data_IF_914748656623
#
_entry.id   IF_914748656623
#
_cell.length_a   1.000
_cell.length_b   1.000
_cell.length_c   1.000
_cell.angle_alpha   90.00
_cell.angle_beta   90.00
_cell.angle_gamma   90.00
#
_symmetry.space_group_name_H-M   'P 1'
#
loop_
_entity.id
_entity.type
_entity.pdbx_description
1 polymer ?
#
# COMPACT_ATOMS: atom_id res chain seq x y z
N UNK A 1 -3.64 -12.49 -19.70
CA UNK A 1 -3.12 -11.17 -18.57
C UNK A 1 -1.51 -11.79 -18.82
N UNK A 2 -0.97 -12.78 -19.65
CA UNK A 2 0.39 -12.17 -19.95
C UNK A 2 1.34 -11.44 -20.51
N UNK A 3 0.42 -10.57 -21.35
CA UNK A 3 1.08 -9.80 -22.40
C UNK A 3 0.91 -8.40 -21.95
N UNK A 4 0.49 -8.07 -20.96
CA UNK A 4 0.09 -6.83 -19.96
C UNK A 4 1.75 -6.00 -19.15
N UNK A 5 1.56 -7.44 -18.43
CA UNK A 5 2.51 -7.72 -17.17
C UNK A 5 4.51 -7.33 -17.80
N UNK A 6 4.29 -8.00 -19.21
CA UNK A 6 5.80 -7.88 -19.69
C UNK A 6 6.28 -6.94 -19.51
N UNK A 7 5.19 -5.40 -20.11
CA UNK A 7 5.58 -4.45 -20.03
C UNK A 7 5.93 -3.21 -18.78
N UNK A 8 5.18 -4.02 -17.97
CA UNK A 8 5.52 -3.22 -16.27
C UNK A 8 7.41 -3.15 -16.03
N UNK A 9 7.86 -2.25 -14.81
CA UNK A 9 9.02 -2.37 -15.16
C UNK A 9 8.96 -3.67 -13.83
N UNK A 10 10.50 -3.84 -13.51
CA UNK A 10 11.01 -5.50 -13.33
C UNK A 10 10.43 -5.19 -11.66
N UNK A 11 10.74 -4.46 -11.13
CA UNK A 11 10.52 -4.24 -9.29
C UNK A 11 8.36 -4.02 -9.53
N UNK A 12 8.06 -3.92 -10.66
CA UNK A 12 6.52 -4.04 -9.81
C UNK A 12 5.96 -5.34 -10.62
N UNK A 13 6.14 -5.66 -10.98
CA UNK A 13 5.99 -7.31 -11.70
C UNK A 13 6.66 -8.34 -10.90
N UNK A 14 7.97 -8.04 -10.06
CA UNK A 14 8.07 -8.70 -8.29
C UNK A 14 6.76 -8.24 -7.42
N UNK A 15 6.75 -6.71 -7.39
CA UNK A 15 5.81 -6.43 -6.20
C UNK A 15 4.30 -6.57 -6.54
N UNK A 16 3.99 -7.28 -7.78
CA UNK A 16 2.60 -8.15 -8.16
C UNK A 16 2.08 -9.41 -7.75
N UNK A 17 3.34 -9.87 -7.81
CA UNK A 17 3.45 -11.59 -7.93
C UNK A 17 3.77 -11.83 -6.43
N UNK A 18 4.47 -11.10 -5.87
CA UNK A 18 4.56 -11.12 -4.11
C UNK A 18 3.27 -10.56 -3.49
N UNK A 19 2.52 -9.71 -4.33
CA UNK A 19 1.14 -9.95 -3.40
C UNK A 19 0.38 -11.09 -3.33
N UNK A 20 0.37 -11.68 -4.44
CA UNK A 20 -0.38 -12.40 -4.19
C UNK A 20 0.04 -14.39 -3.74
N UNK A 21 1.66 -14.26 -3.94
CA UNK A 21 1.99 -15.48 -3.23
C UNK A 21 1.91 -15.19 -1.99
N UNK A 22 2.38 -14.19 -1.18
CA UNK A 22 1.89 -13.79 0.28
C UNK A 22 1.00 -14.05 0.67
N UNK A 23 -0.01 -13.28 -0.01
CA UNK A 23 -1.58 -13.42 0.39
C UNK A 23 -2.00 -15.17 0.29
N UNK A 24 -1.61 -15.31 -0.44
CA UNK A 24 -1.83 -17.20 -0.89
C UNK A 24 -1.12 -18.15 0.10
N UNK A 25 0.15 -17.94 0.01
CA UNK A 25 0.67 -18.88 0.76
C UNK A 25 1.78 -18.47 1.83
N UNK A 26 1.58 -17.16 2.32
CA UNK A 26 2.34 -16.63 3.40
C UNK A 26 3.56 -15.97 3.19
N UNK A 27 3.87 -14.80 4.01
CA UNK A 27 5.65 -14.46 3.28
C UNK A 27 6.34 -14.88 4.07
N UNK A 28 6.32 -15.86 5.42
CA UNK A 28 7.08 -16.68 5.51
C UNK A 28 7.42 -18.33 4.74
N UNK A 29 6.82 -18.29 4.23
CA UNK A 29 6.24 -20.00 3.49
C UNK A 29 7.08 -19.71 1.49
N UNK A 30 6.87 -18.18 1.22
CA UNK A 30 7.12 -17.80 -0.26
C UNK A 30 8.29 -17.63 0.22
N UNK A 31 9.13 -17.99 -1.16
CA UNK A 31 10.66 -18.15 -1.26
C UNK A 31 10.85 -16.93 -2.28
N UNK A 32 12.11 -15.99 -2.34
CA UNK A 32 12.61 -15.35 -3.58
C UNK A 32 12.40 -16.63 -5.01
N UNK A 33 12.76 -17.67 -4.90
CA UNK A 33 12.58 -18.06 -6.40
C UNK A 33 11.18 -18.26 -6.67
N UNK A 34 10.31 -18.49 -5.95
CA UNK A 34 8.81 -18.61 -5.99
C UNK A 34 8.53 -17.29 -7.06
N UNK A 35 8.93 -16.12 -5.86
CA UNK A 35 8.48 -14.84 -6.49
C UNK A 35 9.46 -14.65 -8.29
N UNK A 36 10.33 -14.85 -7.87
CA UNK A 36 11.32 -14.79 -9.46
C UNK A 36 10.35 -15.38 -11.03
N UNK A 37 10.28 -16.63 -10.19
CA UNK A 37 9.16 -17.35 -11.19
C UNK A 37 7.94 -17.20 -11.46
N UNK A 38 6.98 -16.57 -10.49
CA UNK A 38 5.81 -16.01 -10.96
C UNK A 38 6.03 -14.73 -11.37
N UNK A 39 7.00 -13.61 -11.11
CA UNK A 39 7.43 -12.63 -12.11
C UNK A 39 7.90 -13.06 -13.77
N UNK A 40 7.71 -14.15 -13.94
CA UNK A 40 8.71 -14.20 -15.32
C UNK A 40 10.16 -13.86 -14.83
N UNK A 41 10.94 -14.24 -14.27
CA UNK A 41 12.10 -13.55 -14.25
C UNK A 41 13.25 -14.76 -13.64
N UNK A 42 14.56 -14.28 -14.02
CA UNK A 42 15.64 -15.07 -13.33
C UNK A 42 15.65 -14.89 -11.82
N UNK A 43 15.92 -15.54 -11.10
CA UNK A 43 16.89 -15.60 -9.75
C UNK A 43 17.34 -14.17 -9.22
N UNK A 44 18.44 -14.12 -10.13
CA UNK A 44 19.37 -13.14 -10.50
C UNK A 44 18.81 -11.81 -10.50
N UNK A 45 18.01 -11.71 -11.33
CA UNK A 45 17.42 -10.43 -12.04
C UNK A 45 16.58 -9.79 -10.39
N UNK A 46 15.55 -10.76 -9.66
CA UNK A 46 15.08 -10.28 -8.50
C UNK A 46 15.93 -9.59 -7.41
N UNK A 47 17.20 -10.44 -7.41
CA UNK A 47 18.36 -9.97 -6.84
C UNK A 47 18.76 -8.54 -7.22
N UNK A 48 18.51 -8.59 -8.12
CA UNK A 48 19.09 -7.03 -8.63
C UNK A 48 18.22 -6.09 -8.06
N UNK A 49 16.75 -6.11 -7.75
CA UNK A 49 15.90 -5.32 -7.65
C UNK A 49 15.62 -5.29 -5.90
N UNK A 50 15.51 -6.53 -5.33
CA UNK A 50 15.35 -6.84 -3.97
C UNK A 50 16.58 -7.60 -3.21
N UNK A 51 16.48 -7.22 -2.23
CA UNK A 51 17.87 -8.21 -1.16
C UNK A 51 17.25 -8.91 -0.94
N UNK A 52 15.97 -8.61 -0.08
CA UNK A 52 15.18 -9.69 0.95
C UNK A 52 13.32 -9.40 0.96
N UNK A 53 12.74 -10.37 0.69
CA UNK A 53 11.47 -10.37 1.41
C UNK A 53 11.24 -9.10 1.62
N UNK A 54 11.79 -8.68 2.79
CA UNK A 54 11.62 -7.35 3.55
C UNK A 54 11.33 -6.39 2.67
N UNK A 55 12.33 -6.04 1.70
CA UNK A 55 12.36 -5.18 0.62
C UNK A 55 11.32 -4.78 0.21
N UNK A 56 10.76 -6.08 -0.63
CA UNK A 56 9.91 -6.30 -1.14
C UNK A 56 8.11 -5.85 -0.68
N UNK A 57 7.76 -6.45 0.77
CA UNK A 57 7.15 -6.07 1.63
C UNK A 57 7.07 -4.62 1.64
N UNK A 58 8.47 -3.59 1.97
CA UNK A 58 8.40 -2.40 1.74
C UNK A 58 8.16 -1.60 0.47
N UNK A 59 8.23 -2.15 -0.58
CA UNK A 59 7.82 -2.02 -1.32
C UNK A 59 6.53 -2.09 -2.36
N UNK A 60 5.98 -3.27 -1.45
CA UNK A 60 4.24 -3.19 -1.47
C UNK A 60 3.51 -2.30 -0.58
N UNK A 61 4.28 -1.82 0.59
CA UNK A 61 3.53 -0.84 1.53
C UNK A 61 3.44 0.41 0.92
N UNK A 62 4.48 0.73 0.19
CA UNK A 62 4.67 2.06 -0.51
C UNK A 62 4.30 2.08 -1.34
N UNK A 63 4.00 1.47 -2.20
CA UNK A 63 2.67 1.62 -3.23
C UNK A 63 1.16 1.82 -2.64
N UNK A 64 0.99 0.98 -2.16
CA UNK A 64 -0.46 0.89 -1.36
C UNK A 64 -0.71 2.63 -0.61
N UNK A 65 0.22 2.94 -0.43
CA UNK A 65 0.32 4.43 0.38
C UNK A 65 0.15 5.28 -0.76
N UNK A 66 1.14 5.44 -1.42
CA UNK A 66 0.91 6.26 -2.91
C UNK A 66 0.00 6.61 -3.46
N UNK A 67 -0.89 5.18 -3.73
CA UNK A 67 -2.38 5.02 -4.39
C UNK A 67 -3.18 5.58 -3.43
N UNK A 68 -3.32 5.37 -2.13
CA UNK A 68 -4.04 6.05 -0.79
C UNK A 68 -3.66 7.62 -1.28
N UNK A 69 -2.68 8.34 -1.03
CA UNK A 69 -2.35 9.38 -1.22
C UNK A 69 -3.05 10.18 -2.45
N UNK A 70 -3.63 9.49 -3.44
CA UNK A 70 -3.87 9.96 -4.82
C UNK A 70 -5.66 9.99 -4.33
N UNK A 71 -6.13 8.70 -4.03
CA UNK A 71 -7.74 8.88 -3.38
C UNK A 71 -7.71 9.67 -2.28
N UNK A 72 -7.07 10.07 -1.55
CA UNK A 72 -7.60 10.97 -0.48
C UNK A 72 -6.93 12.54 -1.00
N UNK A 73 -5.96 12.56 -1.84
CA UNK A 73 -5.79 14.07 -2.64
C UNK A 73 -7.19 14.75 -3.28
N UNK A 74 -8.11 13.00 -4.19
CA UNK A 74 -9.21 13.75 -4.67
C UNK A 74 -10.14 14.13 -3.97
N UNK A 75 -10.16 13.48 -3.07
CA UNK A 75 -11.49 13.86 -1.84
C UNK A 75 -11.30 14.93 -1.42
N UNK A 76 -9.75 15.49 -1.37
CA UNK A 76 -9.62 17.22 -0.77
C UNK A 76 -9.90 17.84 -1.28
N UNK A 77 -10.02 17.50 -2.59
CA UNK A 77 -10.15 18.42 -3.99
C UNK A 77 -11.83 18.65 -3.77
N UNK A 78 -12.54 17.73 -3.79
CA UNK A 78 -14.00 17.55 -3.85
C UNK A 78 -14.82 18.23 -3.09
N UNK A 79 -13.94 18.15 -1.52
CA UNK A 79 -14.31 18.43 -0.75
C UNK A 79 -14.33 20.24 -0.67
N UNK A 80 -13.01 20.58 -0.75
CA UNK A 80 -12.58 22.25 -1.33
C UNK A 80 -14.04 22.68 -2.36
N UNK A 81 -14.09 22.21 -3.75
CA UNK A 81 -15.05 22.24 -4.68
C UNK A 81 -16.33 22.24 -4.45
N UNK A 82 -16.56 22.10 -2.80
CA UNK A 82 -18.24 21.67 -2.58
C UNK A 82 -18.61 20.19 -2.90
N UNK A 83 -18.32 19.79 -4.02
CA UNK A 83 -18.88 18.66 -4.34
C UNK A 83 -19.43 17.77 -3.22
N UNK A 84 -18.35 17.42 -2.04
CA UNK A 84 -18.99 16.17 -0.95
C UNK A 84 -18.95 17.55 0.47
N UNK A 85 -20.08 16.95 0.98
CA UNK A 85 -19.68 17.48 2.31
C UNK A 85 -18.80 16.62 3.31
N UNK A 86 -18.57 17.62 4.43
CA UNK A 86 -17.35 16.83 5.70
C UNK A 86 -18.15 15.42 5.60
N UNK A 87 -19.27 14.91 5.87
CA UNK A 87 -19.85 13.86 6.31
C UNK A 87 -19.25 12.61 5.39
N UNK A 88 -19.87 13.18 3.94
CA UNK A 88 -19.49 11.94 2.70
C UNK A 88 -18.19 12.19 2.60
N UNK A 89 -17.20 13.31 2.97
CA UNK A 89 -15.99 12.91 2.71
C UNK A 89 -15.35 11.33 3.50
N UNK A 90 -15.78 12.22 4.85
CA UNK A 90 -15.03 11.02 6.25
C UNK A 90 -16.10 9.95 6.29
N UNK A 91 -16.82 9.53 4.75
CA UNK A 91 -17.37 8.42 4.75
C UNK A 91 -16.70 7.53 3.80
N UNK A 92 -16.79 7.90 3.01
CA UNK A 92 -15.57 7.91 1.96
C UNK A 92 -14.39 7.55 2.05
N UNK A 93 -14.01 8.34 2.47
CA UNK A 93 -12.28 7.62 3.21
C UNK A 93 -12.54 6.65 4.82
N UNK A 94 -13.25 6.98 5.33
CA UNK A 94 -13.30 5.48 6.27
C UNK A 94 -13.71 4.15 5.39
N UNK A 95 -15.02 4.42 4.22
CA UNK A 95 -14.93 3.30 3.58
C UNK A 95 -13.62 2.37 2.21
N UNK A 96 -12.70 3.76 2.26
CA UNK A 96 -11.71 3.43 1.41
C UNK A 96 -10.58 2.55 2.65
N UNK A 97 -10.75 3.01 3.85
CA UNK A 97 -9.63 2.04 4.77
C UNK A 97 -10.17 0.66 5.22
N UNK A 98 -11.91 0.32 5.16
CA UNK A 98 -12.06 -0.55 5.84
C UNK A 98 -12.25 -1.61 4.53
N UNK A 99 -12.13 -0.92 3.18
CA UNK A 99 -12.12 -2.57 1.88
C UNK A 99 -10.41 -2.66 1.55
N UNK A 100 -9.88 -2.90 2.18
CA UNK A 100 -8.69 -3.48 2.21
C UNK A 100 -9.16 -4.89 1.88
N UNK A 101 -8.80 -5.42 0.57
CA UNK A 101 -8.88 -6.48 0.17
C UNK A 101 -7.74 -8.00 0.50
N UNK A 102 -7.20 -7.86 1.32
CA UNK A 102 -6.22 -8.30 1.56
C UNK A 102 -6.02 -8.74 3.09
N UNK A 103 -7.07 -8.96 3.95
CA UNK A 103 -6.45 -9.24 5.39
C UNK A 103 -5.15 -9.98 6.34
N UNK A 104 -5.02 -11.21 5.06
CA UNK A 104 -3.86 -11.78 5.29
C UNK A 104 -2.21 -11.66 5.32
N UNK A 105 -2.56 -10.94 3.79
CA UNK A 105 -1.28 -9.72 3.97
C UNK A 105 -0.93 -8.28 4.72
N UNK A 106 -2.15 -7.75 4.86
CA UNK A 106 -2.23 -7.04 5.77
C UNK A 106 -1.58 -7.23 7.49
N UNK A 107 -1.81 -8.23 7.76
CA UNK A 107 -1.20 -9.27 9.26
C UNK A 107 0.39 -9.22 8.90
N UNK A 108 0.57 -10.31 7.77
CA UNK A 108 1.74 -9.97 7.47
C UNK A 108 2.83 -9.06 7.65
N UNK A 109 2.09 -7.96 7.08
CA UNK A 109 2.87 -6.71 6.76
C UNK A 109 3.12 -6.04 7.91
N UNK A 110 2.45 -5.97 9.07
CA UNK A 110 2.59 -5.33 10.39
C UNK A 110 3.19 -6.80 11.07
N UNK A 111 3.11 -8.00 11.22
CA UNK A 111 4.28 -8.27 11.89
C UNK A 111 5.47 -8.56 11.24
N UNK A 112 5.65 -8.38 10.03
CA UNK A 112 7.27 -7.88 9.52
C UNK A 112 7.65 -6.08 10.00
N UNK A 113 7.01 -5.80 10.26
CA UNK A 113 7.02 -4.26 10.96
C UNK A 113 7.36 -4.14 12.04
N UNK A 114 7.04 -5.51 13.01
CA UNK A 114 7.86 -5.43 14.26
C UNK A 114 9.13 -6.26 14.68
N UNK A 115 9.30 -6.48 13.24
CA UNK A 115 10.81 -7.83 13.53
C UNK A 115 12.11 -7.12 12.59
N UNK A 116 11.46 -6.09 11.68
CA UNK A 116 12.45 -5.07 10.70
C UNK A 116 12.04 -3.69 10.74
N UNK A 117 13.08 -3.29 11.60
CA UNK A 117 13.49 -1.72 11.42
C UNK A 117 12.58 -0.98 10.55
N UNK A 118 13.07 -1.16 9.31
CA UNK A 118 13.06 -0.35 8.17
C UNK A 118 11.89 -0.44 7.69
N UNK A 119 10.84 -2.03 7.41
CA UNK A 119 9.51 -2.00 7.69
C UNK A 119 8.70 -1.04 8.23
N UNK A 120 9.17 -1.48 9.98
CA UNK A 120 8.50 -0.35 10.59
C UNK A 120 8.40 1.17 10.72
N UNK A 121 9.62 1.24 9.95
CA UNK A 121 9.76 2.68 9.99
C UNK A 121 8.73 3.63 8.99
N UNK A 122 8.71 2.45 7.69
CA UNK A 122 7.77 3.04 6.33
C UNK A 122 6.23 2.88 6.69
N UNK A 123 6.12 1.85 7.81
CA UNK A 123 4.42 1.88 8.53
C UNK A 123 3.78 3.44 9.22
N UNK A 124 5.39 3.41 10.29
CA UNK A 124 5.15 4.58 11.19
C UNK A 124 5.00 6.28 10.24
N UNK A 125 5.96 6.31 9.11
CA UNK A 125 5.58 7.22 8.89
C UNK A 125 4.31 7.49 7.86
N UNK A 126 3.83 6.27 7.17
CA UNK A 126 2.46 6.31 6.87
C UNK A 126 1.03 6.21 7.60
N UNK A 127 1.44 5.99 8.52
CA UNK A 127 0.75 6.35 10.07
C UNK A 127 0.26 7.75 10.17
N UNK A 128 1.44 8.53 10.52
CA UNK A 128 1.60 10.15 10.96
C UNK A 128 0.99 10.83 9.33
N UNK A 129 1.31 10.65 8.05
CA UNK A 129 1.04 11.23 7.32
C UNK A 129 -0.59 11.11 7.10
N UNK A 130 -1.32 9.85 7.49
CA UNK A 130 -2.69 9.73 7.59
C UNK A 130 -3.48 10.45 8.56
N UNK A 131 -2.57 10.16 9.71
CA UNK A 131 -3.23 11.14 11.03
C UNK A 131 -2.96 12.69 10.82
N UNK A 132 -2.12 13.05 9.58
CA UNK A 132 -1.93 14.64 9.47
C UNK A 132 -3.39 14.97 8.12
N UNK A 133 -3.66 14.23 7.32
CA UNK A 133 -5.16 14.29 6.25
C UNK A 133 -6.00 14.36 7.55
N UNK A 134 -6.54 13.09 8.70
CA UNK A 134 -7.54 12.85 9.47
C UNK A 134 -7.65 14.65 10.18
N UNK A 135 -6.52 15.20 10.75
CA UNK A 135 -6.68 16.44 11.36
C UNK A 135 -7.00 17.35 10.65
N UNK A 136 -6.39 17.56 9.15
CA UNK A 136 -7.02 18.63 8.22
C UNK A 136 -8.86 18.36 7.61
N UNK A 137 -8.92 17.40 7.43
CA UNK A 137 -10.82 17.20 7.72
C UNK A 137 -11.25 17.95 8.61
N UNK A 138 -11.11 17.48 9.65
CA UNK A 138 -11.52 17.28 11.35
C UNK A 138 -11.46 19.44 11.14
N UNK A 139 -10.29 20.15 11.13
CA UNK A 139 -10.43 21.82 10.74
C UNK A 139 -10.94 22.04 9.98
N UNK A 140 -11.51 21.15 8.54
CA UNK A 140 -12.43 21.94 7.67
C UNK A 140 -13.69 21.61 7.97
N UNK A 141 -14.31 20.40 8.72
CA UNK A 141 -15.45 20.31 9.57
C UNK A 141 -15.61 21.38 10.55
N UNK A 142 -14.86 21.69 11.54
CA UNK A 142 -14.66 22.72 12.15
C UNK A 142 -15.43 24.42 12.03
N UNK A 143 -14.65 24.39 10.91
CA UNK A 143 -14.36 25.94 10.23
C UNK A 143 -15.95 25.68 9.78
N UNK A 144 -16.56 24.93 9.10
CA UNK A 144 -17.87 24.92 8.40
C UNK A 144 -19.05 25.04 9.85
N UNK A 145 -18.60 24.90 10.88
CA UNK A 145 -19.61 24.44 12.00
C UNK A 145 -20.10 26.08 12.80
N UNK A 146 -18.90 26.89 12.59
CA UNK A 146 -19.22 28.47 12.62
C UNK A 146 -19.76 28.94 11.91
#
# INVERSE_FOLDING_TARGET
MGAVQQKLPSADRIRIAARELFATNGFHQTSMAELAAAADMSVGLIYRSFKSKADIIEAIVRADFDEKQLEIGALRQQLADGELTVLETFRQLFLQVMDEGDEALSFDILAEGFRNERVGQTIGEMCERFRGYLREFARAANARLD
#
